data_IF_631859813627
#
_entry.id   IF_631859813627
#
_cell.length_a   1.000
_cell.length_b   1.000
_cell.length_c   1.000
_cell.angle_alpha   90.00
_cell.angle_beta   90.00
_cell.angle_gamma   90.00
#
_symmetry.space_group_name_H-M   'P 1'
#
loop_
_entity.id
_entity.type
_entity.pdbx_description
1 polymer ?
#
# COMPACT_ATOMS: atom_id res chain seq x y z
N UNK A 1 13.89 -21.98 -28.07
CA UNK A 1 12.68 -22.29 -27.17
C UNK A 1 11.98 -20.79 -26.49
N UNK A 2 10.95 -20.59 -26.94
CA UNK A 2 9.96 -19.79 -26.56
C UNK A 2 9.63 -19.57 -25.31
N UNK A 3 10.16 -18.54 -24.48
CA UNK A 3 9.93 -17.68 -23.46
C UNK A 3 8.69 -16.95 -23.52
N UNK A 4 7.89 -17.27 -22.93
CA UNK A 4 6.25 -16.47 -22.43
C UNK A 4 6.45 -15.10 -22.44
N UNK A 5 5.90 -14.00 -22.37
CA UNK A 5 6.28 -12.57 -22.03
C UNK A 5 6.18 -12.40 -20.60
N UNK A 6 7.06 -11.96 -19.88
CA UNK A 6 7.16 -11.49 -18.44
C UNK A 6 5.22 -10.73 -18.26
N UNK A 7 4.51 -11.73 -17.59
CA UNK A 7 3.52 -10.45 -17.22
C UNK A 7 4.21 -9.26 -16.78
N UNK A 8 3.85 -8.50 -17.24
CA UNK A 8 4.24 -6.85 -16.11
C UNK A 8 2.94 -6.90 -14.67
N UNK A 9 3.99 -6.48 -13.56
CA UNK A 9 3.49 -6.29 -12.25
C UNK A 9 3.00 -4.95 -11.97
N UNK A 10 3.54 -4.30 -12.32
CA UNK A 10 2.34 -2.97 -12.55
C UNK A 10 3.17 -2.22 -13.91
N UNK A 11 2.66 -0.89 -13.77
CA UNK A 11 2.73 0.40 -15.11
C UNK A 11 3.73 1.09 -14.73
N UNK A 12 4.20 1.17 -13.87
CA UNK A 12 5.09 1.89 -13.37
C UNK A 12 6.55 2.29 -13.23
N UNK A 13 6.84 3.25 -13.89
CA UNK A 13 8.25 2.75 -14.32
C UNK A 13 9.94 3.27 -13.71
N UNK A 14 10.60 2.80 -14.48
CA UNK A 14 11.92 2.80 -13.57
C UNK A 14 12.49 4.32 -13.95
N UNK A 15 13.11 4.99 -13.15
CA UNK A 15 13.05 4.73 -11.57
C UNK A 15 12.04 5.01 -10.66
N UNK A 16 10.97 5.62 -11.17
CA UNK A 16 10.04 5.85 -9.69
C UNK A 16 9.59 4.36 -9.24
N UNK A 17 9.48 3.42 -9.64
CA UNK A 17 8.91 2.19 -9.21
C UNK A 17 9.78 1.76 -8.10
N UNK A 18 11.60 2.00 -8.48
CA UNK A 18 12.41 1.93 -7.34
C UNK A 18 12.54 2.53 -6.27
N UNK A 19 11.93 3.69 -6.63
CA UNK A 19 12.21 4.88 -5.30
C UNK A 19 10.70 4.42 -4.94
N UNK A 20 9.57 3.87 -5.18
CA UNK A 20 8.52 3.47 -4.45
C UNK A 20 8.94 2.05 -3.81
N UNK A 21 9.50 1.33 -4.15
CA UNK A 21 9.85 0.39 -3.44
C UNK A 21 10.59 0.21 -1.98
N UNK A 22 12.06 1.15 -2.40
CA UNK A 22 12.44 1.49 -1.31
C UNK A 22 11.60 2.09 0.17
N UNK A 23 10.78 3.45 -0.32
CA UNK A 23 10.10 3.94 0.66
C UNK A 23 9.34 2.91 1.18
N UNK A 24 8.36 2.09 0.33
CA UNK A 24 7.70 0.98 1.01
C UNK A 24 8.52 -0.10 1.99
N UNK A 25 9.52 -0.10 1.80
CA UNK A 25 10.75 -1.09 2.66
C UNK A 25 10.76 -0.20 3.68
N UNK A 26 10.36 1.36 3.89
CA UNK A 26 10.68 1.91 5.39
C UNK A 26 9.28 1.65 6.02
N UNK A 27 8.10 2.44 5.17
CA UNK A 27 6.51 1.88 5.70
C UNK A 27 6.52 0.30 6.26
N UNK A 28 6.68 -0.75 5.58
CA UNK A 28 6.71 -1.95 6.27
C UNK A 28 7.74 -2.24 7.64
N UNK A 29 9.30 -1.87 7.65
CA UNK A 29 9.74 -2.01 8.74
C UNK A 29 9.26 -1.29 9.49
N UNK A 30 8.96 0.16 9.37
CA UNK A 30 8.07 0.76 10.51
C UNK A 30 6.99 0.33 11.34
N UNK A 31 5.79 0.08 10.36
CA UNK A 31 4.62 -0.76 10.90
C UNK A 31 4.47 -1.91 10.90
N UNK A 32 5.12 -2.50 10.50
CA UNK A 32 4.72 -4.04 10.15
C UNK A 32 3.80 -4.57 9.97
N UNK A 33 3.53 -5.77 10.34
CA UNK A 33 2.17 -6.45 10.35
C UNK A 33 2.19 -6.43 8.25
N UNK A 34 0.76 -6.98 7.81
CA UNK A 34 1.26 -7.31 6.11
C UNK A 34 2.32 -6.51 5.33
N UNK A 35 2.14 -4.86 5.54
CA UNK A 35 2.83 -4.46 4.74
C UNK A 35 2.29 -3.47 3.70
N UNK A 36 2.63 -2.85 2.67
CA UNK A 36 2.22 -2.27 1.47
C UNK A 36 1.84 -2.99 0.14
N UNK A 37 0.72 -2.80 -0.32
CA UNK A 37 0.19 -3.32 -1.65
C UNK A 37 0.11 -2.21 -2.59
N UNK A 38 0.55 -2.13 -3.81
CA UNK A 38 -0.23 -1.75 -5.25
C UNK A 38 -1.71 -2.28 -5.56
N UNK A 39 -2.44 -1.72 -5.71
CA UNK A 39 -3.91 -2.22 -6.24
C UNK A 39 -4.03 -1.01 -7.14
N UNK A 40 -5.41 -1.11 -7.55
CA UNK A 40 -6.03 -0.35 -8.72
C UNK A 40 -5.25 -0.16 -10.09
N UNK A 41 -5.60 0.90 -10.90
CA UNK A 41 -5.33 1.15 -12.40
C UNK A 41 -3.66 0.89 -12.80
N UNK A 42 -2.66 1.45 -11.84
CA UNK A 42 -1.26 1.24 -11.89
C UNK A 42 -0.98 -0.07 -12.10
N UNK A 43 -1.85 -1.27 -11.77
CA UNK A 43 -1.41 -2.47 -12.02
C UNK A 43 -1.60 -2.84 -13.38
N UNK A 44 -3.24 -2.39 -13.87
CA UNK A 44 -4.20 -2.82 -15.07
C UNK A 44 -3.57 -2.21 -16.18
N UNK A 45 -3.51 -0.90 -15.93
CA UNK A 45 -3.15 -0.22 -17.74
C UNK A 45 -1.97 0.94 -17.58
N UNK A 46 -1.70 1.07 -18.67
CA UNK A 46 -0.51 2.08 -18.71
C UNK A 46 -0.95 3.56 -18.52
N UNK A 47 -1.94 3.76 -19.03
CA UNK A 47 -2.42 5.04 -18.29
C UNK A 47 -3.01 5.48 -17.07
N UNK A 48 -2.24 4.92 -16.48
CA UNK A 48 -3.19 5.26 -14.75
C UNK A 48 -3.09 6.62 -14.58
N UNK A 49 -4.26 6.97 -13.82
CA UNK A 49 -3.24 8.69 -12.81
C UNK A 49 -3.19 8.31 -11.62
N UNK A 50 -3.40 7.59 -10.84
CA UNK A 50 -2.71 7.36 -9.42
C UNK A 50 -2.10 5.94 -9.14
N UNK A 51 -1.08 6.08 -7.78
CA UNK A 51 -0.71 5.08 -8.28
C UNK A 51 -1.45 4.60 -6.24
N UNK A 52 -2.01 3.62 -6.19
CA UNK A 52 -3.18 3.43 -4.43
C UNK A 52 -2.27 2.65 -4.03
N UNK A 53 -1.61 2.64 -3.13
CA UNK A 53 -0.83 2.27 -2.41
C UNK A 53 -1.80 1.90 -0.90
N UNK A 54 -1.61 0.41 -0.49
CA UNK A 54 -2.85 0.27 0.45
C UNK A 54 -1.99 -0.45 1.75
N UNK A 55 -1.25 0.23 2.76
CA UNK A 55 -0.72 -0.85 3.79
C UNK A 55 -1.99 -1.32 4.98
N UNK A 56 -1.82 -3.22 4.49
CA UNK A 56 -3.11 -3.52 4.94
C UNK A 56 -2.21 -3.80 6.53
N UNK A 57 -3.27 -4.43 7.14
CA UNK A 57 -3.30 -4.55 8.76
C UNK A 57 -3.93 -5.36 9.28
N UNK A 58 -3.87 -7.01 9.98
CA UNK A 58 -4.21 -7.07 10.64
C UNK A 58 -5.58 -6.39 11.29
N UNK A 59 -7.11 -7.13 11.21
CA UNK A 59 -7.70 -6.15 12.29
C UNK A 59 -8.06 -5.79 13.24
N UNK A 60 -7.19 -6.42 14.24
CA UNK A 60 -6.63 -6.10 15.25
C UNK A 60 -5.99 -5.27 15.16
N UNK A 61 -5.11 -5.30 14.84
CA UNK A 61 -3.80 -4.20 14.70
C UNK A 61 -4.40 -3.24 14.70
N UNK A 62 -4.99 -3.30 13.47
CA UNK A 62 -6.10 -1.54 12.92
C UNK A 62 -6.31 -1.47 14.09
N UNK A 63 -7.36 -1.93 14.64
CA UNK A 63 -7.66 -1.48 16.26
C UNK A 63 -7.09 -0.62 17.25
N UNK A 64 -6.20 -1.75 17.32
CA UNK A 64 -5.02 -0.84 18.50
C UNK A 64 -4.66 0.50 17.93
N UNK A 65 -4.35 0.24 16.53
CA UNK A 65 -3.46 2.12 16.27
C UNK A 65 -4.65 2.85 16.30
N UNK A 66 -5.56 2.41 15.96
CA UNK A 66 -6.91 3.13 15.91
C UNK A 66 -7.94 3.31 16.68
N UNK A 67 -7.94 3.45 18.03
CA UNK A 67 -9.51 2.71 18.74
C UNK A 67 -10.37 3.49 18.79
N UNK A 68 -10.17 4.90 18.28
CA UNK A 68 -11.60 5.12 17.98
C UNK A 68 -12.85 4.68 16.97
N UNK A 69 -12.14 3.36 16.23
CA UNK A 69 -12.65 3.47 15.09
C UNK A 69 -13.29 2.14 14.90
N UNK A 70 -14.41 1.91 14.70
CA UNK A 70 -15.24 0.56 14.84
C UNK A 70 -15.12 -0.29 13.64
N UNK A 71 -14.52 -0.94 13.55
CA UNK A 71 -13.85 -1.77 12.19
C UNK A 71 -15.13 -2.77 11.93
N UNK A 72 -16.26 -2.89 12.79
CA UNK A 72 -17.19 -3.78 12.67
C UNK A 72 -18.35 -2.69 11.48
N UNK A 73 -18.04 -2.13 11.35
CA UNK A 73 -19.06 -1.30 10.45
C UNK A 73 -18.24 -1.26 8.73
N UNK A 74 -19.02 -1.91 8.41
CA UNK A 74 -18.68 -2.18 6.96
C UNK A 74 -18.80 -0.94 5.79
N UNK A 75 -17.94 -0.12 6.38
CA UNK A 75 -17.70 1.36 5.46
C UNK A 75 -16.76 1.99 6.02
N UNK A 76 -15.59 2.47 5.44
CA UNK A 76 -14.67 3.41 5.39
C UNK A 76 -14.59 4.89 6.20
N UNK A 77 -15.46 3.91 7.61
CA UNK A 77 -15.68 5.44 8.55
C UNK A 77 -14.03 5.76 9.36
N UNK A 78 -13.51 5.00 8.74
CA UNK A 78 -11.94 5.50 9.84
C UNK A 78 -11.66 7.01 8.70
N UNK A 79 -11.75 7.11 7.39
CA UNK A 79 -11.34 8.08 6.75
C UNK A 79 -11.87 9.93 7.49
N UNK A 80 -12.90 9.77 8.93
CA UNK A 80 -13.11 10.39 9.43
C UNK A 80 -12.51 10.95 10.60
N UNK A 81 -11.33 9.76 10.97
CA UNK A 81 -10.67 9.40 12.68
C UNK A 81 -9.75 10.90 12.70
N UNK A 82 -8.91 11.29 13.01
CA UNK A 82 -8.09 12.48 13.12
C UNK A 82 -6.88 11.89 13.32
N UNK A 83 -6.74 10.50 14.09
CA UNK A 83 -5.56 10.08 13.79
C UNK A 83 -5.52 9.14 13.13
N UNK A 84 -6.25 8.54 11.88
CA UNK A 84 -5.59 8.04 10.69
C UNK A 84 -5.94 9.04 9.47
N UNK A 85 -6.67 10.14 9.95
CA UNK A 85 -5.79 11.01 9.13
C UNK A 85 -4.40 11.66 9.09
N UNK A 86 -4.16 12.24 10.32
CA UNK A 86 -2.69 12.72 10.56
C UNK A 86 -1.81 11.67 10.21
N UNK A 87 -2.18 10.30 10.20
CA UNK A 87 -0.94 9.30 10.16
C UNK A 87 -1.48 9.33 8.85
N UNK A 88 -2.09 8.96 8.17
CA UNK A 88 -2.53 8.68 6.45
C UNK A 88 -1.62 9.75 5.69
N UNK A 89 -2.41 11.21 5.90
CA UNK A 89 -1.81 12.29 5.19
C UNK A 89 0.03 12.27 5.29
N UNK A 90 0.18 12.35 6.20
CA UNK A 90 1.36 12.65 6.58
C UNK A 90 2.44 11.50 5.68
N UNK A 91 1.83 9.95 5.47
CA UNK A 91 2.85 9.20 4.93
C UNK A 91 2.56 9.46 3.45
N UNK A 92 1.37 9.78 2.55
CA UNK A 92 1.43 10.21 1.67
C UNK A 92 2.21 10.94 1.37
N UNK A 93 2.21 12.02 2.03
CA UNK A 93 3.15 13.38 1.77
C UNK A 93 4.57 12.96 1.28
N UNK A 94 4.86 12.37 2.37
CA UNK A 94 6.76 11.70 2.44
C UNK A 94 6.82 10.61 1.21
N UNK A 95 5.64 9.87 0.75
CA UNK A 95 5.94 9.25 -0.31
C UNK A 95 5.85 9.96 -1.64
N UNK A 96 5.06 10.77 -1.62
CA UNK A 96 5.14 11.62 -3.05
C UNK A 96 6.22 12.34 -3.01
N UNK A 97 6.78 12.74 -1.99
CA UNK A 97 8.30 13.63 -1.89
C UNK A 97 9.29 12.56 -2.59
N UNK A 98 9.35 11.17 -2.07
CA UNK A 98 9.86 10.45 -2.32
C UNK A 98 9.96 9.55 -3.62
N UNK A 99 9.05 9.62 -4.19
CA UNK A 99 8.70 9.02 -5.52
C UNK A 99 8.44 9.76 -6.57
N UNK A 100 8.50 10.71 -6.26
CA UNK A 100 7.58 11.81 -7.51
C UNK A 100 6.05 11.77 -8.27
N UNK A 101 5.29 10.33 -7.70
CA UNK A 101 3.95 9.76 -8.22
C UNK A 101 3.30 10.55 -7.13
N UNK A 102 1.96 10.45 -8.10
CA UNK A 102 0.85 10.72 -7.45
C UNK A 102 0.06 9.12 -6.72
N UNK A 103 0.54 9.18 -5.38
CA UNK A 103 0.44 8.43 -4.14
C UNK A 103 -0.89 8.89 -3.92
N UNK A 104 -1.16 7.68 -3.91
CA UNK A 104 -2.91 7.75 -2.82
C UNK A 104 -2.77 6.21 -1.91
N UNK A 105 -2.08 7.07 -0.27
CA UNK A 105 -1.86 5.67 0.28
C UNK A 105 -3.09 6.08 1.68
N UNK A 106 -3.37 4.83 1.41
CA UNK A 106 -4.18 4.50 2.63
C UNK A 106 -3.85 3.73 3.85
N UNK A 107 -4.51 3.45 5.04
CA UNK A 107 -4.26 2.40 5.86
C UNK A 107 -5.31 1.60 5.79
N UNK A 108 -5.31 0.16 5.50
CA UNK A 108 -6.72 -0.43 5.90
C UNK A 108 -7.07 -1.84 6.44
N UNK A 109 -8.01 -2.17 7.46
CA UNK A 109 -7.90 -3.75 7.84
C UNK A 109 -8.34 -4.68 6.78
N UNK A 110 -7.63 -6.00 7.49
CA UNK A 110 -7.58 -6.67 6.56
C UNK A 110 -8.93 -6.91 5.63
N UNK A 111 -9.94 -6.91 6.75
CA UNK A 111 -10.50 -7.44 5.98
C UNK A 111 -11.83 -6.70 5.29
N UNK A 112 -11.52 -5.47 5.44
CA UNK A 112 -12.25 -4.66 4.47
C UNK A 112 -11.05 -4.94 3.03
N UNK A 113 -9.93 -4.29 3.02
CA UNK A 113 -9.13 -4.46 2.05
C UNK A 113 -9.04 -6.22 1.10
N UNK A 114 -9.67 -7.20 1.85
CA UNK A 114 -10.01 -8.15 1.12
C UNK A 114 -11.29 -8.44 0.33
N UNK A 115 -12.03 -7.29 1.27
CA UNK A 115 -13.36 -7.12 0.60
C UNK A 115 -13.43 -6.23 -0.99
N UNK A 116 -12.80 -5.23 -0.30
CA UNK A 116 -12.68 -4.69 -2.21
C UNK A 116 -11.38 -4.82 -2.42
N UNK A 117 -10.46 -4.89 -2.65
CA UNK A 117 -9.49 -5.04 -3.75
C UNK A 117 -9.31 -6.64 -3.78
N UNK A 118 -10.31 -7.11 -4.62
CA UNK A 118 -10.38 -8.47 -5.13
C UNK A 118 -9.51 -8.72 -6.28
N UNK A 119 -9.38 -7.83 -6.80
CA UNK A 119 -8.62 -7.73 -8.33
C UNK A 119 -6.88 -8.20 -8.07
N UNK A 120 -5.98 -7.95 -8.96
CA UNK A 120 -4.96 -8.04 -8.73
C UNK A 120 -4.50 -6.84 -7.87
N UNK A 121 -3.55 -7.26 -6.75
CA UNK A 121 -2.76 -6.27 -5.56
C UNK A 121 -1.12 -6.97 -5.62
N UNK A 122 -0.55 -6.33 -5.69
CA UNK A 122 1.18 -7.23 -5.68
C UNK A 122 1.95 -6.24 -4.59
N UNK A 123 2.23 -7.22 -3.56
CA UNK A 123 3.13 -6.64 -2.38
C UNK A 123 4.34 -5.87 -3.00
N UNK A 124 4.24 -4.66 -2.08
CA UNK A 124 5.66 -3.69 -2.66
C UNK A 124 6.77 -3.94 -1.42
N UNK A 125 7.72 -3.03 -1.60
CA UNK A 125 8.79 -3.04 -0.25
C UNK A 125 9.05 -3.93 0.69
N UNK A 126 9.38 -4.89 0.05
CA UNK A 126 9.74 -6.09 0.68
C UNK A 126 10.54 -6.34 0.92
N UNK A 127 11.63 -6.42 1.94
CA UNK A 127 12.95 -6.89 2.43
C UNK A 127 13.74 -8.16 1.81
N UNK A 128 14.28 -7.64 0.55
CA UNK A 128 15.35 -9.15 0.58
C UNK A 128 16.45 -8.74 1.46
N UNK A 129 16.07 -9.81 2.72
CA UNK A 129 16.99 -10.12 3.57
C UNK A 129 17.84 -11.01 3.02
N UNK A 130 19.25 -10.93 3.66
CA UNK A 130 20.08 -11.69 3.96
C UNK A 130 20.15 -12.75 4.92
N UNK A 131 20.36 -12.79 4.96
CA UNK A 131 19.80 -13.29 5.86
C UNK A 131 20.12 -13.20 6.29
N UNK A 132 19.49 -12.64 6.73
CA UNK A 132 20.03 -12.14 7.54
C UNK A 132 20.22 -12.40 8.35
N UNK A 133 20.85 -12.09 7.70
CA UNK A 133 20.76 -12.34 7.96
C UNK A 133 20.76 -12.53 8.63
#
# INVERSE_FOLDING_TARGET
>A
MDEEPKKKICYIGAPAVFALELACQHINSALGNYGCYLVGSCMEKADWRDVDVRFIMADEKFAELFPSVDISIDTAIWEFDPRWLLLTISITEWLRKQTGLPIDFQIQPQTFANKWHTKQRSAIGLRITKRDQ
#
